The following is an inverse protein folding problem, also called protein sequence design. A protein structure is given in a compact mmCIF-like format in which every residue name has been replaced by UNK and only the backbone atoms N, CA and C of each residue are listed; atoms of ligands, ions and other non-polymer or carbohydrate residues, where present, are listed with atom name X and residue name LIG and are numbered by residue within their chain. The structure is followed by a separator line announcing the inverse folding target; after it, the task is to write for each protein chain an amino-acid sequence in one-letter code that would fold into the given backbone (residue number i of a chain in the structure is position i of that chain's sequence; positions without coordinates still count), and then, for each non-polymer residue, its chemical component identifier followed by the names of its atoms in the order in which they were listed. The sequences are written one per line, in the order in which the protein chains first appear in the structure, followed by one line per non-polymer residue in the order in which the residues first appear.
data_IF_782756302833
#
_entry.id   IF_782756302833
#
_cell.length_a   1.000
_cell.length_b   1.000
_cell.length_c   1.000
_cell.angle_alpha   90.00
_cell.angle_beta   90.00
_cell.angle_gamma   90.00
#
_symmetry.space_group_name_H-M   'P 1'
#
loop_
_entity.id
_entity.type
_entity.pdbx_description
1 polymer ?
#
# COMPACT_ATOMS: atom_id res chain seq x y z
N UNK A 1 -28.46 18.07 47.82
CA UNK A 1 -29.62 16.66 48.59
C UNK A 1 -30.65 16.87 47.44
N UNK A 2 -31.61 15.65 46.73
CA UNK A 2 -30.39 14.99 46.38
C UNK A 2 -31.48 14.11 45.10
N UNK A 3 -30.99 13.00 44.55
CA UNK A 3 -31.58 11.75 44.09
C UNK A 3 -32.17 11.95 42.66
N UNK A 4 -31.08 11.43 41.75
CA UNK A 4 -30.76 10.22 41.06
C UNK A 4 -32.25 9.21 40.80
N UNK A 5 -31.56 8.06 39.51
CA UNK A 5 -32.14 7.04 38.79
C UNK A 5 -33.38 7.41 38.12
N UNK A 6 -33.37 6.21 36.87
CA UNK A 6 -32.65 5.44 36.06
C UNK A 6 -32.59 5.88 34.35
N UNK A 7 -31.76 5.05 34.14
CA UNK A 7 -31.88 4.62 32.93
C UNK A 7 -32.45 3.60 31.93
N UNK A 8 -32.76 3.51 30.64
CA UNK A 8 -32.06 2.08 30.05
C UNK A 8 -30.11 2.63 28.78
N UNK A 9 -29.80 2.09 28.68
CA UNK A 9 -29.27 0.82 28.38
C UNK A 9 -29.59 0.01 27.21
N UNK A 10 -29.27 0.58 25.49
CA UNK A 10 -29.12 -0.77 24.53
C UNK A 10 -27.84 -0.25 24.34
N UNK A 11 -26.72 -0.84 23.62
CA UNK A 11 -25.95 -1.23 23.09
C UNK A 11 -26.18 -2.06 22.14
N UNK A 12 -25.83 -2.63 20.56
CA UNK A 12 -24.72 -1.42 20.27
C UNK A 12 -25.00 -1.01 18.64
N UNK A 13 -24.11 -0.11 17.99
CA UNK A 13 -24.51 0.14 16.42
C UNK A 13 -22.83 0.60 16.58
N UNK A 14 -22.42 -0.53 15.66
CA UNK A 14 -20.59 -0.54 15.14
C UNK A 14 -20.91 0.17 14.15
N UNK A 15 -20.71 1.68 13.77
CA UNK A 15 -20.38 2.28 12.88
C UNK A 15 -19.28 2.29 12.41
N UNK A 16 -18.82 1.37 10.96
CA UNK A 16 -17.43 1.45 10.18
C UNK A 16 -17.51 3.15 10.05
N UNK A 17 -16.43 3.47 11.12
CA UNK A 17 -15.85 4.50 10.31
C UNK A 17 -14.23 4.92 10.58
N UNK A 18 -14.05 4.72 9.11
CA UNK A 18 -13.18 5.31 8.11
C UNK A 18 -14.00 6.16 7.85
N UNK A 19 -13.68 7.72 8.21
CA UNK A 19 -14.61 8.84 7.82
C UNK A 19 -14.46 9.14 6.25
N UNK A 20 -16.15 8.40 5.90
CA UNK A 20 -16.09 9.03 4.78
C UNK A 20 -16.72 10.11 4.66
N UNK A 21 -15.66 11.11 4.46
CA UNK A 21 -16.19 12.60 3.85
C UNK A 21 -17.26 13.04 3.29
N UNK A 22 -18.22 13.00 3.72
CA UNK A 22 -19.54 14.07 2.96
C UNK A 22 -20.15 13.57 2.23
N UNK A 23 -21.91 13.48 2.53
CA UNK A 23 -22.60 13.03 1.61
C UNK A 23 -23.11 14.21 0.82
N UNK A 24 -23.39 13.97 -0.21
CA UNK A 24 -24.39 14.81 -1.34
C UNK A 24 -25.11 13.67 -2.45
N UNK A 25 -26.48 14.21 -2.10
CA UNK A 25 -27.38 13.90 -2.38
C UNK A 25 -27.38 14.39 -3.89
N UNK A 26 -28.04 12.47 -4.97
CA UNK A 26 -29.12 13.20 -6.13
C UNK A 26 -28.15 13.20 -7.67
N UNK A 27 -28.22 11.77 -7.87
CA UNK A 27 -29.61 11.50 -9.07
C UNK A 27 -29.39 10.22 -9.65
N UNK A 28 -30.21 9.26 -9.11
CA UNK A 28 -30.60 8.04 -9.30
C UNK A 28 -31.43 8.06 -10.61
N UNK A 29 -31.13 7.19 -11.42
CA UNK A 29 -32.30 6.26 -12.36
C UNK A 29 -31.63 4.95 -13.30
N UNK A 30 -30.58 5.19 -13.57
CA UNK A 30 -29.99 3.93 -14.28
C UNK A 30 -29.23 3.05 -14.01
N UNK A 31 -28.19 3.59 -12.73
CA UNK A 31 -26.91 2.89 -12.05
C UNK A 31 -27.60 2.16 -10.92
N UNK A 32 -28.68 2.21 -10.61
CA UNK A 32 -29.12 1.37 -9.62
C UNK A 32 -29.03 -0.44 -9.64
N UNK A 33 -29.10 -0.75 -10.80
CA UNK A 33 -28.96 -2.28 -11.51
C UNK A 33 -27.96 -2.82 -11.21
N UNK A 34 -27.11 -1.56 -11.95
CA UNK A 34 -25.49 -2.17 -11.89
C UNK A 34 -24.95 -2.02 -10.20
N UNK A 35 -25.23 -1.01 -9.30
CA UNK A 35 -24.81 -1.05 -7.85
C UNK A 35 -25.17 -1.89 -7.29
N UNK A 36 -25.85 -2.87 -7.24
CA UNK A 36 -26.11 -4.32 -6.18
C UNK A 36 -25.58 -5.51 -6.82
N UNK A 37 -24.76 -5.55 -7.60
CA UNK A 37 -24.50 -6.66 -8.20
C UNK A 37 -23.08 -7.05 -6.85
N UNK A 38 -22.89 -8.22 -6.44
CA UNK A 38 -21.96 -8.55 -6.03
C UNK A 38 -20.80 -8.34 -6.53
N UNK A 39 -19.06 -8.27 -6.31
CA UNK A 39 -17.87 -8.03 -6.89
C UNK A 39 -17.53 -9.18 -7.73
N UNK A 40 -17.86 -10.39 -7.41
CA UNK A 40 -18.21 -11.78 -8.04
C UNK A 40 -18.64 -11.71 -9.34
N UNK A 41 -19.80 -11.05 -9.23
CA UNK A 41 -20.96 -10.95 -10.00
C UNK A 41 -20.62 -9.92 -11.19
N UNK A 42 -19.72 -8.79 -10.61
CA UNK A 42 -19.63 -7.83 -11.71
C UNK A 42 -18.17 -8.22 -12.44
N UNK A 43 -16.85 -8.88 -11.73
CA UNK A 43 -16.06 -9.89 -12.04
C UNK A 43 -16.07 -11.11 -13.38
N UNK A 44 -17.50 -11.44 -13.09
CA UNK A 44 -17.89 -12.80 -13.60
C UNK A 44 -18.44 -12.01 -15.08
N UNK A 45 -18.90 -11.20 -14.87
CA UNK A 45 -19.66 -10.33 -16.12
C UNK A 45 -19.15 -9.36 -16.81
N UNK A 46 -17.61 -9.00 -15.90
CA UNK A 46 -16.55 -8.87 -16.46
C UNK A 46 -15.94 -9.46 -17.71
N UNK A 47 -15.59 -10.84 -17.06
CA UNK A 47 -14.88 -11.58 -17.68
C UNK A 47 -15.93 -12.40 -18.71
N UNK A 48 -17.13 -12.49 -18.47
CA UNK A 48 -17.98 -12.81 -19.66
C UNK A 48 -18.22 -12.04 -20.77
N UNK A 49 -18.24 -11.01 -20.57
CA UNK A 49 -18.19 -9.80 -21.35
C UNK A 49 -17.00 -9.45 -22.34
N UNK A 50 -15.58 -9.48 -21.80
CA UNK A 50 -14.76 -9.90 -22.36
C UNK A 50 -14.41 -11.35 -23.18
N UNK A 51 -15.06 -12.43 -22.44
CA UNK A 51 -14.70 -13.88 -23.40
C UNK A 51 -15.85 -13.12 -24.82
N UNK A 52 -16.79 -12.97 -24.53
CA UNK A 52 -17.95 -12.48 -25.61
C UNK A 52 -17.24 -11.49 -26.60
N UNK A 53 -16.34 -10.97 -26.33
CA UNK A 53 -15.49 -10.08 -27.07
C UNK A 53 -14.19 -10.90 -28.15
N UNK A 54 -13.86 -11.92 -27.46
CA UNK A 54 -12.62 -12.02 -27.85
C UNK A 54 -13.37 -13.15 -28.78
N UNK A 55 -14.38 -14.45 -28.71
CA UNK A 55 -14.98 -15.24 -29.09
C UNK A 55 -15.52 -14.15 -30.26
N UNK A 56 -15.94 -12.69 -30.20
CA UNK A 56 -16.48 -12.14 -31.42
C UNK A 56 -15.39 -11.58 -32.24
N UNK A 57 -14.04 -11.57 -31.82
CA UNK A 57 -12.74 -11.02 -32.89
C UNK A 57 -12.57 -12.50 -33.40
N UNK A 58 -12.64 -13.44 -32.88
CA UNK A 58 -12.14 -14.55 -33.44
C UNK A 58 -13.34 -15.33 -34.45
N UNK A 59 -14.50 -15.30 -34.36
CA UNK A 59 -15.33 -15.69 -35.21
C UNK A 59 -15.36 -14.63 -36.52
N UNK A 60 -15.23 -12.68 -36.33
CA UNK A 60 -14.79 -12.20 -37.23
C UNK A 60 -13.69 -12.31 -38.41
N UNK A 61 -12.74 -12.70 -37.99
CA UNK A 61 -11.66 -13.56 -38.46
C UNK A 61 -11.18 -14.92 -38.89
N UNK A 62 -12.53 -15.61 -38.85
CA UNK A 62 -12.78 -17.01 -39.23
C UNK A 62 -11.67 -17.79 -38.44
N UNK A 63 -11.77 -17.63 -37.38
CA UNK A 63 -10.76 -18.44 -36.17
C UNK A 63 -11.52 -19.33 -35.51
N UNK A 64 -11.11 -20.51 -35.88
CA UNK A 64 -12.07 -21.55 -34.90
C UNK A 64 -11.78 -22.41 -33.36
N UNK A 65 -11.74 -20.59 -32.64
CA UNK A 65 -11.12 -20.85 -31.39
C UNK A 65 -12.30 -20.37 -30.82
N UNK A 66 -12.67 -20.56 -29.06
CA UNK A 66 -13.05 -20.52 -27.95
C UNK A 66 -12.64 -20.48 -26.76
N UNK A 67 -13.58 -19.17 -25.48
CA UNK A 67 -13.06 -19.81 -24.43
C UNK A 67 -13.55 -20.48 -23.55
N UNK A 68 -12.41 -21.13 -23.33
CA UNK A 68 -12.81 -22.46 -22.15
C UNK A 68 -13.04 -22.46 -20.55
N UNK A 69 -12.38 -21.18 -20.24
CA UNK A 69 -12.74 -20.54 -18.82
C UNK A 69 -11.53 -19.51 -18.61
N UNK A 70 -11.41 -18.36 -17.80
CA UNK A 70 -10.73 -17.37 -17.29
C UNK A 70 -10.11 -17.41 -15.71
N UNK A 71 -8.87 -17.14 -15.62
CA UNK A 71 -8.41 -17.38 -14.15
C UNK A 71 -7.79 -15.79 -14.24
N UNK A 72 -8.08 -15.35 -13.44
CA UNK A 72 -7.27 -13.66 -12.60
C UNK A 72 -6.52 -13.59 -12.15
N UNK A 73 -5.44 -13.22 -12.77
CA UNK A 73 -3.74 -13.15 -12.10
C UNK A 73 -3.43 -11.53 -11.70
N UNK A 74 -2.40 -11.31 -10.94
CA UNK A 74 -2.31 -9.79 -10.47
C UNK A 74 -2.73 -8.91 -11.77
N UNK A 75 -1.93 -8.72 -12.64
CA UNK A 75 -1.85 -7.83 -13.70
C UNK A 75 -2.20 -8.62 -15.05
N UNK A 76 -2.82 -9.62 -15.17
CA UNK A 76 -3.28 -10.20 -15.96
C UNK A 76 -4.76 -10.58 -16.07
N UNK A 77 -5.35 -10.76 -17.14
CA UNK A 77 -6.41 -11.95 -17.20
C UNK A 77 -6.35 -13.09 -17.62
N UNK A 78 -6.31 -14.20 -17.81
CA UNK A 78 -5.91 -15.23 -18.31
C UNK A 78 -7.16 -15.90 -18.94
N UNK A 79 -7.08 -16.20 -19.92
CA UNK A 79 -8.38 -16.96 -20.77
C UNK A 79 -7.47 -17.99 -21.78
N UNK A 80 -8.61 -19.28 -20.90
CA UNK A 80 -7.96 -20.67 -21.72
C UNK A 80 -8.73 -20.64 -22.93
N UNK A 81 -7.98 -20.74 -24.02
CA UNK A 81 -8.80 -21.17 -25.46
C UNK A 81 -8.46 -23.08 -26.36
N UNK A 82 -9.85 -23.00 -26.44
CA UNK A 82 -9.96 -24.09 -27.25
C UNK A 82 -10.40 -24.22 -28.42
N UNK A 83 -9.67 -24.78 -28.57
CA UNK A 83 -10.08 -24.89 -30.59
C UNK A 83 -10.02 -26.46 -30.68
N UNK A 84 -10.84 -26.62 -32.21
CA UNK A 84 -10.87 -27.99 -32.75
C UNK A 84 -9.85 -28.17 -33.86
N UNK A 85 -8.91 -26.93 -34.28
CA UNK A 85 -8.23 -27.17 -35.62
C UNK A 85 -7.00 -26.29 -35.10
N UNK A 86 -5.79 -27.02 -35.15
CA UNK A 86 -4.83 -26.57 -34.46
C UNK A 86 -4.00 -25.15 -35.85
N UNK A 87 -4.42 -24.61 -36.83
CA UNK A 87 -4.21 -23.95 -37.71
C UNK A 87 -5.15 -22.66 -37.84
N UNK A 88 -6.22 -22.80 -36.92
CA UNK A 88 -6.60 -21.64 -35.91
C UNK A 88 -5.88 -20.76 -35.36
N UNK A 89 -5.16 -21.10 -34.28
CA UNK A 89 -4.30 -20.88 -33.12
C UNK A 89 -2.98 -20.54 -33.81
N UNK A 90 -2.72 -20.56 -34.65
CA UNK A 90 -1.51 -20.15 -35.38
C UNK A 90 -1.68 -18.58 -36.39
N UNK A 91 -2.96 -18.50 -36.51
CA UNK A 91 -3.88 -17.04 -37.17
C UNK A 91 -3.74 -15.68 -36.13
N UNK A 92 -4.03 -16.49 -34.29
CA UNK A 92 -4.36 -15.76 -33.31
C UNK A 92 -3.09 -14.39 -33.25
N UNK A 93 -1.96 -14.81 -33.64
CA UNK A 93 -1.06 -13.73 -33.25
C UNK A 93 -0.89 -12.29 -34.33
N UNK A 94 -1.34 -12.96 -35.42
CA UNK A 94 -1.55 -12.04 -36.17
C UNK A 94 -3.17 -10.95 -35.68
N UNK A 95 -3.63 -11.39 -34.41
CA UNK A 95 -5.14 -10.58 -34.52
C UNK A 95 -4.91 -10.12 -33.22
N UNK A 96 -3.56 -9.64 -32.54
CA UNK A 96 -2.89 -9.27 -31.67
C UNK A 96 -3.54 -7.27 -31.84
N UNK A 97 -3.30 -6.65 -32.77
CA UNK A 97 -3.80 -5.54 -32.66
C UNK A 97 -5.56 -5.56 -32.33
N UNK A 98 -6.41 -6.17 -33.10
CA UNK A 98 -8.17 -6.27 -33.27
C UNK A 98 -8.48 -6.75 -31.84
N UNK A 99 -7.42 -7.43 -31.08
CA UNK A 99 -8.13 -7.56 -29.58
C UNK A 99 -7.65 -6.64 -28.80
N UNK A 100 -6.66 -6.16 -29.22
CA UNK A 100 -6.40 -4.53 -28.25
C UNK A 100 -7.17 -3.41 -28.29
N UNK A 101 -7.60 -3.63 -29.24
CA UNK A 101 -8.55 -2.39 -29.87
C UNK A 101 -9.92 -3.03 -29.26
N UNK A 102 -10.72 -4.42 -29.55
CA UNK A 102 -12.12 -4.50 -28.87
C UNK A 102 -11.89 -4.61 -27.48
N UNK A 103 -10.67 -4.93 -26.95
CA UNK A 103 -10.81 -4.97 -25.60
C UNK A 103 -10.53 -4.24 -24.45
N UNK A 104 -10.18 -3.09 -25.03
CA UNK A 104 -9.45 -1.59 -24.65
C UNK A 104 -8.51 -1.92 -23.67
N UNK A 105 -7.73 -2.82 -23.61
CA UNK A 105 -6.66 -3.32 -23.13
C UNK A 105 -4.85 -2.86 -23.50
N UNK A 106 -4.32 -2.61 -22.59
CA UNK A 106 -2.61 -2.08 -22.69
C UNK A 106 -1.72 -3.15 -23.69
N UNK A 107 -1.71 -4.20 -23.40
CA UNK A 107 -1.18 -5.05 -23.58
C UNK A 107 -2.44 -6.88 -24.54
N UNK A 108 -1.82 -8.07 -25.12
CA UNK A 108 -2.80 -9.06 -24.76
C UNK A 108 -1.15 -10.46 -25.24
N UNK A 109 -1.43 -11.05 -24.85
CA UNK A 109 0.06 -12.31 -24.83
C UNK A 109 -1.09 -13.58 -25.12
N UNK A 110 -0.19 -14.59 -26.31
CA UNK A 110 -0.38 -15.65 -26.48
C UNK A 110 0.68 -16.68 -26.14
N UNK A 111 0.24 -16.94 -25.12
CA UNK A 111 1.47 -18.20 -24.48
C UNK A 111 1.14 -19.59 -24.50
N UNK A 112 1.60 -20.66 -24.72
CA UNK A 112 1.14 -22.18 -24.45
C UNK A 112 2.22 -22.72 -23.37
N UNK A 113 1.14 -23.44 -22.44
CA UNK A 113 1.47 -23.87 -21.33
C UNK A 113 2.40 -24.93 -21.46
N UNK A 114 2.50 -26.10 -20.16
CA UNK A 114 3.48 -27.12 -20.56
C UNK A 114 2.56 -28.71 -20.84
N UNK A 115 1.26 -28.19 -20.76
CA UNK A 115 0.51 -29.35 -21.72
C UNK A 115 0.22 -29.01 -23.36
N UNK A 116 0.64 -27.73 -23.86
CA UNK A 116 0.49 -27.44 -25.31
C UNK A 116 -0.71 -26.69 -25.11
N UNK A 117 -1.72 -26.52 -24.45
CA UNK A 117 -2.44 -25.48 -24.41
C UNK A 117 -2.86 -23.99 -24.56
N UNK A 118 -3.05 -23.33 -25.55
CA UNK A 118 -3.38 -21.67 -25.73
C UNK A 118 -4.00 -21.05 -24.59
N UNK A 119 -3.31 -20.49 -24.28
CA UNK A 119 -3.70 -19.51 -23.11
C UNK A 119 -3.52 -17.66 -23.90
N UNK A 120 -4.91 -17.06 -23.81
CA UNK A 120 -4.49 -15.56 -23.78
C UNK A 120 -4.40 -14.77 -22.25
N UNK A 121 -3.42 -13.94 -21.86
CA UNK A 121 -3.05 -13.27 -20.94
C UNK A 121 -3.71 -11.60 -21.42
N UNK A 122 -4.07 -11.36 -20.71
CA UNK A 122 -4.70 -9.86 -21.11
C UNK A 122 -4.70 -8.69 -20.26
N UNK A 123 -3.19 -8.07 -20.23
CA UNK A 123 -2.88 -7.09 -19.04
C UNK A 123 -3.76 -6.24 -18.74
N UNK A 124 -3.89 -6.35 -17.82
CA UNK A 124 -5.01 -5.05 -17.12
C UNK A 124 -3.98 -3.69 -17.27
N UNK A 125 -4.66 -2.54 -17.60
CA UNK A 125 -4.29 -1.30 -17.53
C UNK A 125 -3.88 -0.84 -16.32
N UNK A 126 -3.03 -0.53 -16.18
CA UNK A 126 -2.38 -0.07 -15.07
C UNK A 126 -3.16 1.55 -14.40
N UNK A 127 -3.58 1.29 -13.75
CA UNK A 127 -3.90 2.49 -13.24
C UNK A 127 -3.29 3.42 -12.52
N UNK A 128 -2.85 4.83 -13.01
CA UNK A 128 -2.04 5.38 -12.06
C UNK A 128 -2.09 4.95 -10.38
N UNK A 129 -0.92 5.35 -9.70
CA UNK A 129 -1.09 5.65 -8.56
C UNK A 129 -2.00 6.71 -7.55
N UNK A 130 -2.44 6.30 -6.88
CA UNK A 130 -3.40 7.34 -5.67
C UNK A 130 -2.00 8.09 -4.94
N UNK A 131 -1.83 9.26 -5.46
CA UNK A 131 -0.63 10.15 -5.28
C UNK A 131 -0.65 10.17 -3.69
N UNK A 132 -0.25 10.47 -2.95
CA UNK A 132 -0.52 10.97 -1.34
C UNK A 132 -0.63 12.62 -1.24
N UNK A 133 0.15 13.14 -1.66
CA UNK A 133 0.62 14.29 -2.54
C UNK A 133 -0.46 15.59 -2.79
N UNK A 134 -1.21 14.86 -3.60
CA UNK A 134 -2.67 14.82 -4.78
C UNK A 134 -3.54 15.04 -3.48
N UNK A 135 -3.52 13.88 -2.87
CA UNK A 135 -4.58 13.29 -1.91
C UNK A 135 -5.46 14.59 -1.12
N UNK A 136 -3.77 14.78 0.21
CA UNK A 136 -3.97 15.82 1.16
C UNK A 136 -4.34 16.84 0.91
N UNK A 137 -4.01 17.45 0.00
CA UNK A 137 -5.18 19.43 0.08
C UNK A 137 -6.25 18.55 0.24
N UNK A 138 -6.89 17.44 -0.58
CA UNK A 138 -8.12 17.47 -0.88
C UNK A 138 -9.44 16.97 0.61
N UNK A 139 -8.40 16.54 1.32
CA UNK A 139 -8.99 16.29 2.65
C UNK A 139 -9.07 17.35 3.57
N UNK A 140 -10.30 16.87 4.42
CA UNK A 140 -10.58 18.12 5.91
C UNK A 140 -9.14 17.85 6.81
N UNK A 141 -9.61 18.83 7.41
CA UNK A 141 -9.01 19.06 9.00
C UNK A 141 -8.43 17.65 9.63
N UNK A 142 -7.77 16.91 9.29
CA UNK A 142 -7.64 15.62 9.68
C UNK A 142 -7.72 15.67 11.20
N UNK A 143 -7.82 14.56 12.48
CA UNK A 143 -7.92 14.56 13.92
C UNK A 143 -6.35 14.09 14.11
N UNK A 144 -6.17 14.49 15.32
CA UNK A 144 -4.33 13.92 15.65
C UNK A 144 -4.34 12.67 15.19
N UNK A 145 -3.19 12.17 15.40
CA UNK A 145 -2.73 11.05 14.93
C UNK A 145 -3.50 10.34 13.55
N UNK A 146 -4.31 10.75 12.82
CA UNK A 146 -4.53 10.03 11.43
C UNK A 146 -3.82 10.07 10.31
N UNK A 147 -3.45 8.41 9.79
CA UNK A 147 -2.73 8.42 8.80
C UNK A 147 -3.77 8.50 7.41
N UNK A 148 -3.27 8.11 6.59
CA UNK A 148 -3.93 8.34 5.16
C UNK A 148 -3.98 7.30 4.08
N UNK A 149 -4.80 6.35 4.27
CA UNK A 149 -4.59 4.91 3.61
C UNK A 149 -4.80 4.93 2.35
N UNK A 150 -5.74 5.72 1.87
CA UNK A 150 -5.80 5.80 0.36
C UNK A 150 -7.21 6.17 -0.04
N UNK A 151 -7.77 5.33 -1.26
CA UNK A 151 -9.06 6.13 -1.77
C UNK A 151 -10.22 4.81 -1.94
N UNK A 152 -11.57 4.65 -1.61
CA UNK A 152 -12.31 3.54 -1.96
C UNK A 152 -12.75 3.44 -3.43
N UNK A 153 -13.76 2.53 -4.21
CA UNK A 153 -14.23 2.44 -5.02
C UNK A 153 -14.66 3.29 -5.57
N UNK A 154 -15.38 4.36 -4.33
CA UNK A 154 -16.25 5.35 -4.66
C UNK A 154 -15.29 6.74 -4.90
N UNK A 155 -14.20 6.48 -4.71
CA UNK A 155 -13.01 7.77 -4.83
C UNK A 155 -13.28 8.58 -3.05
N UNK A 156 -13.53 8.13 -2.21
CA UNK A 156 -13.60 8.51 -0.69
C UNK A 156 -12.39 8.19 -0.67
N UNK A 157 -11.65 8.77 0.16
CA UNK A 157 -10.73 8.58 1.20
C UNK A 157 -10.77 7.99 2.45
N UNK A 158 -9.99 7.18 2.51
CA UNK A 158 -9.66 6.16 3.64
C UNK A 158 -8.78 6.70 4.41
N UNK A 159 -8.90 6.79 5.82
CA UNK A 159 -8.09 6.95 7.07
C UNK A 159 -8.17 6.55 8.28
N UNK A 160 -7.00 6.65 8.99
CA UNK A 160 -6.88 5.73 9.83
C UNK A 160 -6.15 6.81 11.07
N UNK A 161 -7.33 6.65 12.17
CA UNK A 161 -7.19 7.50 13.48
C UNK A 161 -6.65 6.47 14.20
N UNK A 162 -5.34 6.64 14.73
CA UNK A 162 -4.93 6.31 16.04
C UNK A 162 -5.21 6.51 17.37
N UNK A 163 -5.90 7.64 16.96
CA UNK A 163 -6.36 8.46 18.90
C UNK A 163 -7.91 7.54 18.65
N UNK A 164 -8.38 6.66 17.64
CA UNK A 164 -9.56 6.15 18.26
C UNK A 164 -9.17 5.04 19.20
N UNK A 165 -9.98 4.85 20.32
CA UNK A 165 -9.93 3.31 21.01
C UNK A 165 -10.33 2.18 20.84
N UNK A 166 -10.92 2.27 19.40
CA UNK A 166 -11.44 1.55 18.83
C UNK A 166 -10.25 0.76 17.89
N UNK A 167 -9.15 1.41 17.50
CA UNK A 167 -8.27 1.51 16.32
C UNK A 167 -6.77 0.98 17.71
N UNK A 168 -6.46 -0.45 17.83
CA UNK A 168 -5.77 -0.69 18.36
C UNK A 168 -4.29 -0.99 17.80
N UNK A 169 -4.43 -1.56 16.92
CA UNK A 169 -3.21 -2.44 16.10
C UNK A 169 -3.69 -2.46 14.69
N UNK A 170 -2.83 -2.66 13.80
CA UNK A 170 -2.81 -3.04 12.70
C UNK A 170 -2.51 -3.65 11.90
N UNK A 171 -2.61 -5.10 11.40
CA UNK A 171 -2.36 -5.67 9.85
C UNK A 171 -1.89 -5.37 9.07
N UNK A 172 -0.73 -5.55 8.07
CA UNK A 172 -0.69 -5.43 6.51
C UNK A 172 0.08 -6.62 6.32
N UNK A 173 -1.33 -7.37 5.76
CA UNK A 173 -1.37 -9.00 5.17
C UNK A 173 -0.75 -8.85 3.66
N UNK A 174 -0.41 -9.68 2.84
CA UNK A 174 0.41 -9.94 1.45
C UNK A 174 1.32 -10.57 0.89
N UNK A 175 1.03 -10.99 -0.30
CA UNK A 175 2.36 -11.56 -0.91
C UNK A 175 3.52 -10.23 -1.15
N UNK A 176 4.30 -10.96 -2.22
CA UNK A 176 5.52 -9.85 -2.11
C UNK A 176 4.73 -8.98 -3.43
N UNK A 177 5.26 -7.52 -3.56
CA UNK A 177 4.38 -7.03 -4.80
C UNK A 177 2.90 -6.48 -4.42
N UNK A 178 2.27 -6.69 -3.07
CA UNK A 178 1.20 -6.55 -3.28
C UNK A 178 1.04 -4.80 -2.50
N UNK A 179 2.13 -4.13 -2.34
CA UNK A 179 2.76 -2.75 -2.01
C UNK A 179 2.04 -2.80 -0.06
N UNK A 180 2.58 -3.62 0.21
CA UNK A 180 3.00 -3.66 2.12
C UNK A 180 3.81 -2.78 2.67
N UNK A 181 4.75 -2.59 1.79
CA UNK A 181 6.15 -1.79 2.81
C UNK A 181 6.17 -0.21 2.11
N UNK A 182 5.56 0.00 0.89
CA UNK A 182 4.86 1.41 0.21
C UNK A 182 3.83 1.95 1.07
N UNK A 183 2.97 1.20 1.43
CA UNK A 183 2.05 1.52 2.07
C UNK A 183 2.52 2.21 4.07
N UNK A 184 3.64 1.38 3.93
CA UNK A 184 3.96 1.74 5.78
C UNK A 184 4.73 2.80 5.66
N UNK A 185 5.72 3.00 3.94
CA UNK A 185 6.03 4.51 4.10
C UNK A 185 5.01 5.50 3.96
N UNK A 186 3.78 5.20 3.52
CA UNK A 186 2.73 6.06 2.70
C UNK A 186 2.17 6.59 4.31
N UNK A 187 2.21 5.80 5.24
CA UNK A 187 1.70 5.75 6.35
C UNK A 187 2.41 7.01 7.08
N UNK A 188 3.47 6.11 7.34
CA UNK A 188 4.85 7.17 7.64
C UNK A 188 4.99 8.92 7.76
N UNK A 189 4.42 8.96 6.11
CA UNK A 189 4.37 10.42 6.15
C UNK A 189 3.34 10.90 5.88
N UNK A 190 2.92 10.02 5.73
CA UNK A 190 0.83 11.12 5.98
C UNK A 190 0.97 11.70 7.29
N UNK A 191 1.26 10.66 8.28
CA UNK A 191 1.48 10.88 9.92
C UNK A 191 2.30 12.42 10.21
N UNK A 192 3.45 12.56 9.67
CA UNK A 192 4.60 13.14 9.88
C UNK A 192 4.52 14.34 9.22
N UNK A 193 3.67 14.90 7.87
CA UNK A 193 3.12 15.96 7.21
C UNK A 193 2.15 16.56 8.08
N UNK A 194 1.09 15.68 8.82
CA UNK A 194 -0.30 16.42 9.46
C UNK A 194 -0.33 16.70 11.21
N UNK A 195 1.09 15.85 11.93
CA UNK A 195 1.16 15.98 13.11
C UNK A 195 2.32 16.70 13.32
N UNK A 196 2.27 17.41 14.61
CA UNK A 196 3.52 17.80 15.35
C UNK A 196 4.00 16.67 15.98
N UNK A 197 5.43 16.60 15.74
CA UNK A 197 6.46 15.56 16.75
C UNK A 197 6.20 15.79 18.69
N UNK A 198 6.13 17.01 19.45
CA UNK A 198 5.48 16.91 20.23
C UNK A 198 3.97 16.08 20.92
N UNK A 199 3.22 15.54 19.73
CA UNK A 199 1.82 14.81 19.55
C UNK A 199 2.15 13.35 19.10
N UNK A 200 2.92 13.28 18.16
CA UNK A 200 2.96 11.75 17.62
C UNK A 200 4.65 11.40 17.62
N UNK A 201 4.97 10.12 17.84
CA UNK A 201 6.67 9.89 17.49
C UNK A 201 6.11 8.77 16.64
N UNK A 202 7.10 8.02 15.73
CA UNK A 202 7.43 7.12 15.05
C UNK A 202 8.33 6.08 15.22
N UNK A 203 8.27 4.90 15.40
CA UNK A 203 9.33 3.86 15.24
C UNK A 203 10.00 2.84 14.19
N UNK A 204 10.84 2.96 13.72
CA UNK A 204 10.34 1.71 12.04
C UNK A 204 11.55 1.25 12.57
N UNK A 205 11.17 -0.48 12.47
CA UNK A 205 11.52 -1.40 12.29
C UNK A 205 11.49 -2.33 10.70
N UNK A 206 12.81 -2.41 10.38
CA UNK A 206 12.59 -3.03 8.31
C UNK A 206 13.99 -3.60 8.61
N UNK A 207 13.58 -4.87 9.41
CA UNK A 207 14.36 -6.03 9.36
C UNK A 207 15.87 -6.50 7.98
N UNK A 208 16.47 -6.56 8.25
CA UNK A 208 17.31 -7.47 6.82
C UNK A 208 16.79 -8.46 6.36
N UNK A 209 16.63 -8.81 4.97
CA UNK A 209 16.20 -10.57 4.29
C UNK A 209 17.19 -10.46 3.50
N UNK A 210 17.52 -11.79 3.24
CA UNK A 210 18.09 -12.39 2.45
C UNK A 210 17.66 -11.99 0.69
N UNK A 211 18.67 -11.14 -0.09
CA UNK A 211 17.92 -10.43 -0.84
C UNK A 211 16.77 -9.64 -1.14
N UNK A 212 16.78 -8.93 0.12
CA UNK A 212 16.06 -7.47 -0.07
C UNK A 212 17.12 -6.72 -0.04
N UNK A 213 17.72 -5.96 -1.74
CA UNK A 213 18.73 -5.34 -1.54
C UNK A 213 18.23 -3.37 -1.21
N UNK A 214 16.51 -3.40 -1.09
CA UNK A 214 16.40 -2.26 -1.50
C UNK A 214 15.46 -1.94 -0.70
N UNK A 215 16.61 -1.18 0.69
CA UNK A 215 15.23 -0.65 1.98
C UNK A 215 14.64 0.39 2.00
N UNK A 216 13.23 0.61 1.62
CA UNK A 216 12.48 1.41 1.22
C UNK A 216 12.05 2.36 2.42
N UNK A 217 11.95 1.81 3.69
CA UNK A 217 12.19 2.46 4.89
C UNK A 217 13.18 3.45 5.38
N UNK A 218 14.30 2.92 5.01
CA UNK A 218 15.34 3.72 5.56
C UNK A 218 15.47 5.36 5.22
N UNK A 219 14.54 5.91 4.19
CA UNK A 219 14.58 7.17 4.25
C UNK A 219 13.48 7.28 5.07
N UNK A 220 13.19 7.25 5.68
CA UNK A 220 12.30 7.73 6.67
C UNK A 220 13.03 7.89 7.87
N UNK A 221 14.38 7.89 7.99
CA UNK A 221 15.15 7.92 9.07
C UNK A 221 15.56 9.18 8.65
N UNK A 222 14.91 10.00 7.71
CA UNK A 222 15.08 11.74 7.60
C UNK A 222 13.67 12.69 8.02
N UNK A 223 12.84 11.61 8.85
CA UNK A 223 11.78 12.35 9.25
C UNK A 223 11.94 13.18 11.25
N UNK A 224 11.62 14.27 11.21
CA UNK A 224 11.68 14.29 12.57
C UNK A 224 11.00 13.81 13.84
N UNK A 225 9.99 13.32 13.28
CA UNK A 225 9.18 12.02 14.30
C UNK A 225 9.90 11.11 14.70
N UNK A 226 10.61 10.16 13.85
CA UNK A 226 11.51 9.12 14.51
C UNK A 226 12.18 8.88 15.71
N UNK A 227 11.92 8.46 16.72
CA UNK A 227 12.48 7.70 18.05
C UNK A 227 13.97 7.18 18.24
N UNK A 228 14.45 6.72 16.75
CA UNK A 228 15.65 5.82 16.42
C UNK A 228 15.97 6.14 15.27
N UNK A 229 16.95 5.60 14.60
CA UNK A 229 17.34 5.50 13.43
C UNK A 229 16.62 4.14 12.93
N UNK A 230 16.03 3.81 11.29
CA UNK A 230 15.21 2.54 11.05
C UNK A 230 16.18 1.67 11.78
N UNK A 231 15.85 -0.14 12.31
CA UNK A 231 16.34 -0.55 13.23
C UNK A 231 16.13 -1.74 11.78
N UNK A 232 17.10 -2.08 11.87
CA UNK A 232 17.35 -3.32 10.81
C UNK A 232 17.77 -4.38 11.27
N UNK A 233 18.38 -4.47 12.48
CA UNK A 233 19.28 -5.40 13.19
C UNK A 233 18.05 -6.33 14.25
N UNK A 234 17.95 -7.66 14.09
CA UNK A 234 17.10 -7.82 15.07
C UNK A 234 17.00 -8.22 16.48
N UNK A 235 18.61 -7.78 17.09
CA UNK A 235 18.72 -7.86 18.78
C UNK A 235 18.11 -6.89 18.70
N UNK A 236 18.93 -5.91 17.72
CA UNK A 236 18.06 -3.86 18.31
C UNK A 236 16.93 -4.02 18.53
N UNK A 237 16.08 -4.51 17.11
CA UNK A 237 14.40 -4.48 17.61
C UNK A 237 14.19 -5.40 18.55
N UNK A 238 14.76 -5.96 19.38
CA UNK A 238 14.03 -7.11 20.43
C UNK A 238 14.05 -6.08 21.59
N UNK A 239 15.60 -5.34 21.69
CA UNK A 239 15.84 -4.69 22.68
C UNK A 239 14.71 -3.06 22.77
N UNK A 240 14.91 -2.97 21.78
CA UNK A 240 13.79 -1.80 21.20
C UNK A 240 12.47 -1.82 21.88
N UNK A 241 11.77 -3.33 21.16
CA UNK A 241 10.47 -3.54 21.98
C UNK A 241 10.42 -3.92 23.29
N UNK A 242 11.53 -4.25 23.93
CA UNK A 242 11.39 -4.09 25.73
C UNK A 242 11.45 -2.75 25.90
N UNK A 243 12.15 -1.94 25.46
CA UNK A 243 11.93 -0.02 25.87
C UNK A 243 10.59 -0.58 25.52
N UNK A 244 9.86 -0.57 24.52
CA UNK A 244 8.66 0.40 24.54
C UNK A 244 7.88 -0.52 25.26
N UNK A 245 8.00 -1.74 25.89
CA UNK A 245 6.93 -2.17 27.09
C UNK A 245 7.45 -1.68 28.03
N UNK A 246 8.33 -1.40 28.71
CA UNK A 246 8.99 -0.67 29.81
C UNK A 246 7.97 0.96 29.70
N UNK A 247 7.86 1.59 28.62
CA UNK A 247 7.49 2.70 28.33
C UNK A 247 5.64 2.40 28.23
N UNK A 248 5.32 1.46 27.94
CA UNK A 248 3.91 1.39 27.91
C UNK A 248 3.08 0.79 29.52
N UNK A 249 4.24 0.23 30.21
CA UNK A 249 4.25 0.50 31.46
C UNK A 249 4.41 1.70 32.65
N UNK A 250 4.90 2.28 32.41
CA UNK A 250 5.24 3.66 32.74
C UNK A 250 4.28 4.39 32.22
N UNK A 251 3.57 4.44 30.76
CA UNK A 251 2.40 5.61 30.93
C UNK A 251 1.08 4.77 31.09
N UNK A 252 0.97 3.56 31.51
CA UNK A 252 0.04 3.03 31.98
C UNK A 252 -0.41 3.23 33.82
N UNK A 253 0.72 3.13 34.30
CA UNK A 253 0.77 3.86 35.76
C UNK A 253 0.89 5.33 36.10
N UNK A 254 1.11 6.36 35.27
CA UNK A 254 1.46 7.29 35.12
C UNK A 254 0.27 8.21 34.44
N UNK A 255 -1.03 7.41 33.83
CA UNK A 255 -1.74 8.05 33.17
C UNK A 255 -1.60 8.90 31.91
N UNK A 256 -0.27 8.51 31.12
CA UNK A 256 -0.22 10.05 30.43
C UNK A 256 0.55 8.87 28.77
N UNK A 257 -0.53 9.50 27.93
CA UNK A 257 -0.78 8.72 26.66
C UNK A 257 -0.29 9.52 25.58
N UNK A 258 0.38 10.60 25.36
CA UNK A 258 1.16 11.68 24.76
C UNK A 258 2.65 11.27 24.96
N UNK A 259 3.43 11.38 23.96
CA UNK A 259 3.18 11.73 22.51
C UNK A 259 2.41 10.35 22.07
N UNK A 260 1.56 10.52 20.92
CA UNK A 260 1.30 9.02 20.53
C UNK A 260 2.32 7.99 19.91
N UNK A 261 2.90 7.14 19.87
CA UNK A 261 3.90 6.23 19.15
C UNK A 261 3.29 4.98 18.05
N UNK A 262 3.21 5.81 17.23
CA UNK A 262 3.00 4.30 15.90
C UNK A 262 4.63 3.63 15.56
N UNK A 263 4.43 2.44 15.73
CA UNK A 263 5.84 1.84 15.29
C UNK A 263 5.40 0.60 14.47
N UNK A 264 5.92 0.98 13.50
CA UNK A 264 6.04 0.29 11.91
C UNK A 264 6.97 -0.81 12.11
N UNK A 265 6.23 -2.04 11.55
CA UNK A 265 6.98 -3.29 11.73
C UNK A 265 6.96 -3.50 10.25
N UNK A 266 8.41 -4.20 9.60
CA UNK A 266 7.85 -4.41 8.42
C UNK A 266 8.54 -5.69 8.20
N UNK A 267 7.76 -7.19 7.95
CA UNK A 267 8.15 -8.37 7.95
C UNK A 267 8.32 -8.83 9.72
N UNK A 268 7.17 -8.72 10.27
CA UNK A 268 7.54 -9.34 11.41
C UNK A 268 7.83 -10.79 11.76
N UNK A 269 7.65 -11.87 10.38
CA UNK A 269 8.96 -12.83 10.62
C UNK A 269 10.46 -12.75 10.31
N UNK A 270 10.60 -11.90 10.25
CA UNK A 270 11.84 -11.84 10.32
C UNK A 270 12.30 -11.40 11.42
N UNK A 271 12.00 -10.56 12.29
CA UNK A 271 12.54 -10.80 13.62
C UNK A 271 11.72 -12.35 14.55
N UNK A 272 11.04 -12.19 14.28
CA UNK A 272 9.85 -13.87 15.02
C UNK A 272 11.18 -15.01 14.74
N UNK A 273 11.49 -14.91 13.61
CA UNK A 273 12.27 -16.23 12.75
C UNK A 273 13.81 -16.86 13.14
N UNK A 274 14.73 -15.42 13.94
CA UNK A 274 15.97 -15.38 14.16
C UNK A 274 16.08 -15.10 15.34
N UNK A 275 15.45 -14.73 16.86
CA UNK A 275 15.36 -14.34 17.63
C UNK A 275 13.92 -14.33 19.03
N UNK A 276 14.53 -14.60 20.11
CA UNK A 276 14.19 -15.20 21.47
C UNK A 276 12.60 -14.86 22.28
N UNK A 277 12.69 -16.05 22.96
CA UNK A 277 10.71 -15.57 23.42
C UNK A 277 10.78 -14.00 24.17
N UNK A 278 11.32 -13.44 24.46
CA UNK A 278 11.90 -12.16 25.02
C UNK A 278 10.77 -11.29 23.88
N UNK A 279 11.46 -11.14 22.65
CA UNK A 279 10.63 -10.37 21.40
C UNK A 279 9.36 -11.29 21.58
N UNK A 280 8.76 -12.53 21.27
CA UNK A 280 7.37 -12.73 21.55
C UNK A 280 6.76 -12.13 22.51
N UNK A 281 7.14 -12.39 23.50
CA UNK A 281 6.65 -11.84 25.05
C UNK A 281 6.21 -9.80 24.50
N UNK A 282 7.42 -9.33 24.29
CA UNK A 282 7.29 -7.78 24.21
C UNK A 282 5.98 -7.95 23.00
N UNK A 283 6.50 -8.03 22.02
CA UNK A 283 4.96 -7.94 20.80
C UNK A 283 3.56 -8.35 21.69
N UNK A 284 3.61 -9.05 22.27
CA UNK A 284 2.43 -9.61 22.96
C UNK A 284 2.03 -9.17 24.04
N UNK A 285 2.75 -8.35 24.55
CA UNK A 285 2.17 -7.39 25.55
C UNK A 285 1.77 -6.64 25.16
N UNK A 286 2.75 -6.24 23.78
CA UNK A 286 2.25 -4.32 23.53
C UNK A 286 1.14 -4.51 22.73
N UNK A 287 0.75 -5.63 21.62
CA UNK A 287 -0.58 -6.37 21.31
C UNK A 287 -1.41 -6.05 22.27
N UNK A 288 -1.86 -6.27 23.35
CA UNK A 288 -2.69 -6.73 24.28
C UNK A 288 -2.84 -5.60 24.69
N UNK A 289 -1.75 -4.22 25.67
CA UNK A 289 -2.09 -3.24 26.07
C UNK A 289 -1.61 -1.95 25.70
N UNK A 290 -0.79 -2.00 24.87
CA UNK A 290 0.00 -0.79 24.25
C UNK A 290 -0.93 0.35 23.22
N UNK A 291 -2.27 0.09 22.98
CA UNK A 291 -3.26 0.75 22.58
C UNK A 291 -3.41 1.82 23.87
N UNK A 292 -3.65 0.78 25.22
CA UNK A 292 -4.45 2.26 26.37
C UNK A 292 -3.00 2.85 26.73
N UNK A 293 -1.88 2.56 26.20
CA UNK A 293 -0.59 3.54 26.83
C UNK A 293 -0.77 4.49 25.27
N UNK A 294 -1.54 4.64 24.14
CA UNK A 294 -0.85 5.29 23.09
C UNK A 294 -0.25 5.10 22.43
N UNK A 295 0.27 3.83 22.42
CA UNK A 295 1.38 2.75 21.65
C UNK A 295 0.72 2.20 20.80
N UNK A 296 0.53 2.34 19.29
CA UNK A 296 -0.06 1.68 18.02
C UNK A 296 1.00 0.75 17.60
N UNK A 297 0.75 -0.53 16.95
CA UNK A 297 1.84 -1.18 15.94
C UNK A 297 1.13 -1.51 14.87
N UNK A 298 1.44 -0.94 13.52
CA UNK A 298 1.68 -1.48 12.08
C UNK A 298 2.31 -2.57 12.09
N UNK A 299 1.99 -3.55 12.08
CA UNK A 299 2.88 -5.06 11.62
C UNK A 299 2.42 -5.55 10.11
N UNK A 300 3.58 -5.48 9.18
CA UNK A 300 3.44 -6.34 7.96
C UNK A 300 3.57 -7.96 7.97
N UNK A 301 3.25 -8.24 7.35
CA UNK A 301 3.30 -10.06 7.09
C UNK A 301 3.39 -10.42 5.56
N UNK A 302 4.25 -11.77 5.38
CA UNK A 302 3.83 -11.98 3.85
C UNK A 302 3.22 -13.38 3.87
N UNK A 303 3.29 -13.83 5.19
CA UNK A 303 3.05 -15.17 5.42
C UNK A 303 2.27 -15.39 6.60
N UNK A 304 0.14 -14.66 5.82
CA UNK A 304 -0.54 -14.64 6.95
C UNK A 304 -1.05 -16.32 7.55
N UNK A 305 -0.67 -17.48 7.02
CA UNK A 305 -0.75 -18.40 7.22
C UNK A 305 0.02 -18.79 8.30
N UNK A 306 0.95 -18.44 9.37
CA UNK A 306 2.56 -18.28 9.64
C UNK A 306 1.52 -18.54 11.25
N UNK A 307 1.54 -19.98 11.90
CA UNK A 307 1.13 -20.09 13.18
C UNK A 307 0.98 -18.83 14.51
N UNK A 308 2.34 -18.20 14.61
CA UNK A 308 2.23 -17.01 15.35
C UNK A 308 1.07 -15.77 15.29
N UNK A 309 0.90 -15.61 14.02
CA UNK A 309 -0.21 -14.37 13.93
C UNK A 309 -1.50 -14.82 14.02
N UNK A 310 -1.85 -16.25 13.81
CA UNK A 310 -3.05 -16.61 13.55
C UNK A 310 -3.28 -16.63 15.56
N UNK A 311 -2.85 -17.18 16.31
CA UNK A 311 -2.85 -16.75 17.36
C UNK A 311 -3.25 -15.21 18.07
N UNK A 312 -2.59 -14.38 17.73
CA UNK A 312 -2.64 -12.69 18.23
C UNK A 312 -3.98 -11.86 17.36
N UNK A 313 -4.03 -12.79 15.80
CA UNK A 313 -5.05 -11.94 15.16
C UNK A 313 -6.12 -11.52 15.69
N UNK A 314 -7.15 -12.19 16.35
CA UNK A 314 -8.50 -12.54 16.54
C UNK A 314 -8.72 -11.42 17.81
N UNK A 315 -7.67 -11.26 18.98
CA UNK A 315 -8.10 -10.93 20.02
C UNK A 315 -7.12 -9.21 19.64
N UNK A 316 -6.32 -9.09 19.03
CA UNK A 316 -5.33 -7.70 19.26
C UNK A 316 -5.42 -7.14 17.81
N UNK A 317 -6.21 -7.23 16.44
CA UNK A 317 -5.37 -7.10 15.41
C UNK A 317 -7.24 -6.99 14.94
N UNK A 318 -8.05 -5.70 14.87
CA UNK A 318 -9.34 -5.69 14.91
C UNK A 318 -9.14 -5.46 13.31
N UNK A 319 -8.40 -4.44 13.19
CA UNK A 319 -8.11 -3.79 11.85
C UNK A 319 -6.69 -4.67 10.79
N UNK A 320 -7.76 -4.79 9.77
CA UNK A 320 -6.39 -5.64 9.13
C UNK A 320 -6.64 -5.09 7.36
N UNK A 321 -5.33 -4.81 7.13
CA UNK A 321 -5.23 -3.96 5.94
C UNK A 321 -4.53 -5.38 5.02
N UNK A 322 -5.35 -6.12 3.77
CA UNK A 322 -4.92 -7.16 3.18
C UNK A 322 -4.94 -7.12 1.58
N UNK A 323 -3.67 -6.69 1.58
CA UNK A 323 -3.02 -6.91 -0.10
C UNK A 323 -3.33 -8.45 -0.81
N UNK A 324 -2.81 -7.99 -2.05
CA UNK A 324 -3.02 -9.48 -3.18
C UNK A 324 -2.67 -10.44 -2.18
N UNK A 325 -2.52 -11.93 -2.32
CA UNK A 325 -2.29 -12.88 -1.73
C UNK A 325 -2.35 -14.29 -2.69
N UNK A 326 -1.63 -15.71 -2.24
CA UNK A 326 -1.81 -16.13 -2.93
C UNK A 326 -2.61 -17.22 -4.04
N UNK A 327 -3.80 -17.44 -3.01
CA UNK A 327 -4.74 -18.23 -2.86
C UNK A 327 -5.80 -17.56 -1.72
N UNK A 328 -7.30 -18.54 -1.89
CA UNK A 328 -8.14 -18.48 -0.91
C UNK A 328 -8.00 -18.91 0.43
N UNK A 329 -7.02 -19.69 0.87
CA UNK A 329 -6.53 -20.26 1.83
C UNK A 329 -5.58 -19.32 2.54
N UNK A 330 -4.80 -18.24 2.09
CA UNK A 330 -4.14 -17.14 2.15
C UNK A 330 -4.62 -16.39 2.39
N UNK A 331 -5.96 -15.65 1.87
CA UNK A 331 -6.84 -14.88 2.06
C UNK A 331 -7.53 -15.17 3.41
N UNK A 332 -8.37 -16.16 3.13
CA UNK A 332 -9.11 -16.88 4.70
C UNK A 332 -8.48 -16.12 5.94
N UNK A 333 -6.72 -17.01 6.01
CA UNK A 333 -6.01 -16.65 7.39
C UNK A 333 -5.71 -15.16 6.96
N UNK A 334 -5.62 -14.20 6.14
CA UNK A 334 -5.52 -13.04 6.38
C UNK A 334 -6.47 -11.96 6.64
N UNK A 335 -7.60 -12.21 6.15
CA UNK A 335 -8.82 -11.34 6.61
C UNK A 335 -9.79 -12.10 7.59
N UNK A 336 -9.68 -13.63 7.78
CA UNK A 336 -10.56 -14.16 8.91
C UNK A 336 -11.52 -14.13 8.31
N UNK A 337 -11.98 -13.94 6.89
CA UNK A 337 -13.52 -13.85 6.70
C UNK A 337 -13.62 -14.79 5.65
N UNK A 338 -14.50 -15.64 5.65
CA UNK A 338 -14.96 -16.72 4.55
C UNK A 338 -15.30 -15.98 3.26
N UNK A 339 -14.76 -16.26 2.49
CA UNK A 339 -15.10 -15.69 0.80
C UNK A 339 -14.55 -14.41 0.56
N UNK A 340 -13.35 -14.09 1.49
CA UNK A 340 -12.80 -12.64 1.19
C UNK A 340 -12.14 -12.92 0.29
N UNK A 341 -12.04 -11.87 -0.53
CA UNK A 341 -11.52 -12.37 -2.37
C UNK A 341 -10.22 -11.59 -2.01
N UNK A 342 -9.02 -11.20 -1.85
CA UNK A 342 -7.71 -11.18 -1.50
C UNK A 342 -6.79 -11.69 -2.42
N UNK A 343 -6.76 -12.69 -3.16
CA UNK A 343 -6.64 -13.61 -3.85
C UNK A 343 -6.47 -12.77 -5.23
N UNK A 344 -7.71 -12.51 -5.25
CA UNK A 344 -8.36 -11.50 -6.58
C UNK A 344 -7.38 -10.21 -6.95
N UNK A 345 -7.38 -9.37 -5.40
CA UNK A 345 -6.48 -7.82 -5.75
C UNK A 345 -5.00 -7.92 -6.86
N UNK A 346 -5.26 -6.93 -7.42
CA UNK A 346 -4.45 -6.66 -8.60
C UNK A 346 -2.88 -6.28 -7.89
N UNK A 347 -2.61 -6.55 -6.81
CA UNK A 347 -1.19 -5.91 -6.02
C UNK A 347 -1.24 -4.31 -6.32
N UNK A 348 -0.15 -4.14 -5.60
CA UNK A 348 0.77 -2.30 -5.64
C UNK A 348 -0.09 -1.87 -5.63
N UNK A 349 -0.72 -2.09 -4.59
CA UNK A 349 -1.53 -1.20 -3.68
C UNK A 349 -2.98 -1.50 -3.87
N UNK A 350 -3.24 -2.20 -4.02
CA UNK A 350 -4.59 -2.51 -3.63
C UNK A 350 -4.62 -3.30 -2.67
N UNK A 351 -6.16 -3.25 -1.79
CA UNK A 351 -5.77 -3.82 -0.65
C UNK A 351 -7.27 -3.89 -0.45
N UNK A 352 -7.76 -4.83 0.24
CA UNK A 352 -9.01 -5.07 1.24
C UNK A 352 -8.65 -4.67 2.93
N UNK A 353 -9.80 -3.27 3.36
CA UNK A 353 -9.70 -3.05 4.92
C UNK A 353 -10.66 -4.02 5.12
N UNK A 354 -10.21 -4.67 6.22
CA UNK A 354 -11.02 -6.00 6.85
C UNK A 354 -11.43 -5.55 8.74
N UNK A 355 -12.39 -4.62 8.97
CA UNK A 355 -12.74 -5.11 10.47
C UNK A 355 -13.91 -5.65 10.35
N UNK A 356 -13.93 -6.73 12.07
CA UNK A 356 -14.93 -7.24 11.65
C UNK A 356 -15.16 -8.21 11.16
N UNK A 357 -16.47 -8.38 10.53
CA UNK A 357 -17.08 -9.08 9.05
C UNK A 357 -16.90 -8.04 8.27
N UNK A 358 -16.60 -6.49 8.43
CA UNK A 358 -17.10 -5.59 7.36
C UNK A 358 -15.31 -5.60 6.57
N UNK A 359 -16.05 -5.60 5.13
CA UNK A 359 -14.75 -5.28 4.32
C UNK A 359 -14.84 -4.34 3.26
N UNK A 360 -13.66 -3.09 3.26
CA UNK A 360 -14.19 -2.23 2.40
C UNK A 360 -12.60 -2.30 1.20
N UNK A 361 -12.85 -2.48 0.14
CA UNK A 361 -11.77 -1.98 -0.87
C UNK A 361 -10.90 -0.53 -0.96
N UNK A 362 -10.26 -0.62 -1.44
CA UNK A 362 -9.32 0.37 -1.33
C UNK A 362 -8.14 0.81 -2.21
N UNK A 363 -7.69 1.44 -2.83
CA UNK A 363 -6.38 1.46 -3.51
C UNK A 363 -5.93 2.30 -2.60
N UNK A 364 -4.44 1.54 -1.85
CA UNK A 364 -3.80 2.50 -0.99
C UNK A 364 -2.89 3.93 -1.80
N UNK A 365 -2.74 4.81 -0.73
CA UNK A 365 -2.14 5.56 -1.25
C UNK A 365 0.04 5.86 -1.44
N UNK A 366 0.48 6.54 -2.52
CA UNK A 366 1.59 6.41 -2.88
C UNK A 366 2.38 7.59 -2.78
N UNK A 367 3.58 7.69 -2.37
CA UNK A 367 4.11 8.54 -2.58
C UNK A 367 5.73 7.75 -2.99
N UNK A 368 5.85 8.53 -4.00
CA UNK A 368 7.15 8.02 -4.79
C UNK A 368 8.77 8.47 -4.20
N UNK A 369 9.58 8.26 -4.63
CA UNK A 369 11.08 8.09 -4.00
C UNK A 369 11.52 9.79 -3.98
N UNK A 370 11.14 10.18 -5.24
CA UNK A 370 11.33 11.49 -5.77
C UNK A 370 10.05 13.00 -4.47
N UNK A 371 8.88 12.47 -4.46
CA UNK A 371 8.14 12.98 -3.89
C UNK A 371 8.57 12.86 -2.22
N UNK A 372 9.07 12.05 -2.08
CA UNK A 372 9.61 11.29 -0.53
C UNK A 372 10.92 12.53 -0.40
N UNK A 373 11.73 12.46 -0.96
CA UNK A 373 12.81 13.26 -0.97
C UNK A 373 12.17 14.76 -0.66
N UNK A 374 11.94 15.37 -1.67
CA UNK A 374 11.32 16.74 -1.28
C UNK A 374 10.05 17.02 -0.19
N UNK A 375 9.41 16.06 0.21
CA UNK A 375 8.33 15.72 1.44
C UNK A 375 9.33 16.41 2.69
N UNK A 376 10.72 15.24 2.73
CA UNK A 376 11.52 15.25 3.81
C UNK A 376 12.23 16.62 3.99
N UNK A 377 12.73 17.07 2.69
CA UNK A 377 13.50 18.31 2.56
C UNK A 377 12.50 19.76 3.13
N UNK A 378 11.15 19.51 3.10
CA UNK A 378 9.87 20.39 3.37
C UNK A 378 10.08 20.42 4.54
N UNK A 379 9.53 19.47 5.35
CA UNK A 379 9.77 18.74 6.48
C UNK A 379 10.60 19.85 7.40
N UNK A 380 11.90 19.18 7.10
CA UNK A 380 13.42 20.05 7.91
C UNK A 380 13.02 21.45 7.81
N UNK A 381 12.81 22.12 6.77
CA UNK A 381 12.36 23.41 6.38
C UNK A 381 11.37 24.09 7.26
N UNK A 382 10.70 23.19 7.83
CA UNK A 382 9.30 23.84 8.49
C UNK A 382 9.87 23.60 10.16
N UNK A 383 10.30 23.04 10.14
CA UNK A 383 10.75 22.08 11.50
C UNK A 383 12.12 21.96 11.98
N UNK A 384 12.70 22.99 13.23
CA UNK A 384 14.14 22.68 13.36
C UNK A 384 14.11 21.03 13.42
N UNK A 385 15.33 20.48 13.85
CA UNK A 385 15.66 19.51 14.41
C UNK A 385 15.77 19.49 15.97
N UNK A 386 14.74 18.81 16.29
CA UNK A 386 14.69 18.41 17.76
C UNK A 386 16.10 17.59 18.05
N UNK A 387 17.01 18.77 19.14
CA UNK A 387 17.68 17.60 19.98
C UNK A 387 17.20 16.98 21.15
N UNK A 388 17.30 15.64 20.94
CA UNK A 388 17.27 15.17 22.07
C UNK A 388 16.40 13.23 21.33
N UNK A 389 17.22 12.22 21.28
CA UNK A 389 18.96 11.88 21.77
C UNK A 389 19.40 11.31 20.61
N UNK A 390 20.91 11.79 20.62
CA UNK A 390 22.14 11.56 19.74
C UNK A 390 21.92 9.72 20.27
N UNK A 391 22.42 8.82 19.35
CA UNK A 391 22.49 7.48 19.09
C UNK A 391 23.37 7.30 20.39
N UNK A 392 23.26 6.05 21.58
CA UNK A 392 24.50 5.74 22.24
C UNK A 392 25.75 5.52 21.24
N UNK A 393 26.59 6.48 20.98
CA UNK A 393 27.96 6.81 20.27
C UNK A 393 28.24 5.33 19.55
N UNK A 394 28.84 6.07 18.39
CA UNK A 394 29.54 5.03 17.61
C UNK A 394 29.57 3.93 16.69
N UNK A 395 29.05 3.73 15.98
CA UNK A 395 29.80 3.44 14.41
C UNK A 395 29.43 3.97 13.50
N UNK A 396 30.46 4.11 12.73
CA UNK A 396 30.64 4.99 11.36
C UNK A 396 29.27 5.08 10.67
N UNK A 397 28.74 6.28 9.68
CA UNK A 397 27.70 5.79 8.59
C UNK A 397 28.88 5.21 7.49
N UNK A 398 28.25 4.08 6.87
CA UNK A 398 29.18 3.39 6.00
C UNK A 398 29.28 4.50 4.91
N UNK A 399 30.26 4.47 4.36
CA UNK A 399 30.62 5.24 2.70
C UNK A 399 29.29 4.90 1.56
N UNK A 400 28.98 3.65 1.67
CA UNK A 400 28.19 3.24 0.94
C UNK A 400 26.91 3.89 0.42
N UNK A 401 26.41 4.85 1.25
CA UNK A 401 25.21 5.69 1.42
C UNK A 401 25.31 7.19 0.83
N UNK A 402 26.81 7.21 0.12
CA UNK A 402 26.57 8.04 -1.03
C UNK A 402 25.97 7.81 -2.53
N UNK A 403 24.56 7.47 -2.28
CA UNK A 403 23.46 7.49 -3.51
C UNK A 403 23.98 8.06 -4.77
N UNK A 404 24.12 7.54 -5.64
CA UNK A 404 24.20 8.12 -6.88
C UNK A 404 23.03 7.64 -7.77
N UNK A 405 22.47 8.61 -7.61
CA UNK A 405 21.05 8.66 -8.40
C UNK A 405 21.09 8.34 -9.95
N UNK A 406 20.86 7.11 -10.86
CA UNK A 406 20.93 7.47 -11.95
C UNK A 406 19.50 6.90 -12.10
N UNK A 407 18.74 7.85 -12.92
CA UNK A 407 17.17 7.68 -13.44
C UNK A 407 17.11 6.38 -14.19
N UNK A 408 16.02 5.38 -13.32
CA UNK A 408 15.70 4.46 -13.66
C UNK A 408 14.38 5.01 -14.47
N UNK A 409 14.18 5.16 -15.40
CA UNK A 409 13.24 6.43 -16.13
C UNK A 409 12.99 4.75 -17.38
N UNK A 410 12.25 3.67 -16.98
CA UNK A 410 11.78 2.65 -17.75
C UNK A 410 11.30 3.18 -18.98
N UNK A 411 10.85 4.95 -19.51
CA UNK A 411 9.67 5.23 -20.23
C UNK A 411 10.79 5.21 -21.37
N UNK A 412 10.05 5.18 -22.87
CA UNK A 412 10.99 4.86 -24.13
C UNK A 412 10.73 6.67 -24.64
N UNK A 413 11.45 7.12 -23.98
CA UNK A 413 11.97 8.62 -24.64
C UNK A 413 11.55 8.52 -26.46
N UNK A 414 10.61 8.89 -27.06
CA UNK A 414 10.30 9.73 -27.90
C UNK A 414 10.64 10.83 -27.81
N UNK A 415 12.09 11.73 -28.02
CA UNK A 415 12.40 12.83 -28.14
C UNK A 415 11.12 13.95 -29.21
N UNK A 416 10.67 14.93 -28.02
CA UNK A 416 9.87 15.94 -28.83
C UNK A 416 11.21 16.86 -28.97
N UNK A 417 11.95 16.66 -29.94
CA UNK A 417 12.67 18.45 -30.14
C UNK A 417 11.77 19.48 -30.39
N UNK A 418 11.89 20.40 -28.99
CA UNK A 418 11.34 21.34 -29.20
C UNK A 418 12.74 22.18 -28.81
N UNK A 419 13.54 23.36 -29.64
CA UNK A 419 13.59 24.45 -29.46
C UNK A 419 15.23 24.97 -29.75
N UNK A 420 15.69 26.00 -30.23
CA UNK A 420 14.92 27.18 -30.69
C UNK A 420 16.39 27.73 -31.36
N UNK A 421 16.09 28.56 -32.32
CA UNK A 421 16.53 29.27 -33.21
C UNK A 421 17.68 30.32 -32.29
N UNK A 422 18.84 31.14 -31.63
CA UNK A 422 19.66 31.75 -31.02
C UNK A 422 20.78 32.14 -32.50
N UNK A 423 20.75 33.40 -32.68
CA UNK A 423 21.29 34.27 -33.52
C UNK A 423 22.79 34.17 -33.13
N UNK A 424 23.96 33.49 -33.80
CA UNK A 424 25.26 33.98 -33.07
C UNK A 424 25.53 35.47 -34.15
N UNK A 425 25.58 36.14 -33.13
CA UNK A 425 26.30 37.47 -33.27
C UNK A 425 27.54 38.17 -32.41
N UNK A 426 28.75 37.96 -32.52
CA UNK A 426 29.55 38.23 -31.95
C UNK A 426 31.36 37.37 -32.36
N UNK A 427 31.77 37.83 -33.86
CA UNK A 427 32.89 37.70 -33.91
C UNK A 427 33.62 38.83 -33.70
N UNK A 428 34.75 38.99 -33.11
CA UNK A 428 35.86 39.81 -32.43
C UNK A 428 36.22 40.33 -33.93
N UNK A 429 36.41 41.69 -34.33
CA UNK A 429 37.64 42.38 -35.12
C UNK A 429 38.60 43.07 -34.04
N UNK A 430 40.01 42.46 -34.36
CA UNK A 430 41.45 42.79 -33.85
C UNK A 430 41.73 43.94 -34.61
N UNK A 431 42.44 44.80 -34.01
CA UNK A 431 43.20 46.15 -34.57
C UNK A 431 42.99 47.25 -35.42
N UNK A 432 42.98 47.83 -35.04
CA UNK A 432 43.67 49.70 -35.50
C UNK A 432 43.31 50.71 -35.63
N UNK A 433 44.01 51.48 -34.09
CA UNK A 433 44.11 53.07 -34.26
C UNK A 433 45.06 53.15 -34.96
N UNK A 434 44.82 53.47 -35.80
CA UNK A 434 45.93 54.65 -36.80
C UNK A 434 45.29 56.00 -37.45
N UNK A 435 45.48 57.25 -37.12
CA UNK A 435 45.25 58.59 -37.22
C UNK A 435 44.12 59.29 -37.72
N UNK A 436 43.94 60.70 -37.12
CA UNK A 436 43.05 61.84 -37.74
C UNK A 436 41.91 61.76 -37.06
#
# INVERSE_FOLDING_TARGET
MDGRFCRPFFLPTFRTDVLIAGSLEQTMNERETWQRMNKEERLRNQLELQSRQIERVFSTHQVSARVAGGQVETQSIRFDLQSHLESGLHRLRGLKRDLLSVLGVADVNLVKDERGQWRLDIVRPHEPPVSLLDLLPLLPELPESTAVLGMDEEGAPLLLPFADPDITHVLVAGCEGSGKTSLLRTLAVSLAMTNRQSKLQLLVIDPDRPGKTNRQLAPLMFLPHLLSQVIADPEDAGQTLQILMDEMEHRLKHETLQPTIVTLIDNVEALLGTYSEAVQAALAALLQRGAEAGIHLVLSSSHPTAPWLSSVMRANLPLRLVGQVRDEAESLAATAVIGAEADYLLGEGDFLAVADDSQVHFQAAFIGNYDLHLTLETIHRNRPRPLLAQPLEAFGAPEELQMHWQRDDGFPQQAIVLEEDDEDDSDLYEDDLEEE
#
